data_IF_269692045953
#
_entry.id   IF_269692045953
#
_cell.length_a   1.000
_cell.length_b   1.000
_cell.length_c   1.000
_cell.angle_alpha   90.00
_cell.angle_beta   90.00
_cell.angle_gamma   90.00
#
_symmetry.space_group_name_H-M   'P 1'
#
loop_
_entity.id
_entity.type
_entity.pdbx_description
1 polymer ?
#
# COMPACT_ATOMS: atom_id res chain seq x y z
N UNK A 1 51.12 6.75 -1.19
CA UNK A 1 49.66 6.20 -1.89
C UNK A 1 49.53 5.65 -2.58
N UNK A 2 48.92 4.54 -2.82
CA UNK A 2 48.94 3.60 -3.60
C UNK A 2 47.94 3.26 -4.79
N UNK A 3 47.86 3.55 -5.76
CA UNK A 3 47.14 3.10 -7.11
C UNK A 3 46.26 1.83 -7.19
N UNK A 4 45.02 2.33 -7.20
CA UNK A 4 44.04 1.25 -7.09
C UNK A 4 44.57 0.51 -8.61
N UNK A 5 43.97 -0.83 -8.56
CA UNK A 5 44.24 -1.74 -9.81
C UNK A 5 43.09 -2.40 -10.47
N UNK A 6 42.93 -1.89 -11.63
CA UNK A 6 41.92 -2.39 -12.61
C UNK A 6 41.03 -3.54 -12.25
N UNK A 7 41.63 -4.29 -11.52
CA UNK A 7 40.74 -5.32 -11.05
C UNK A 7 40.14 -4.97 -9.66
N UNK A 8 40.94 -4.30 -8.63
CA UNK A 8 40.03 -3.61 -7.24
C UNK A 8 38.73 -2.65 -8.10
N UNK A 9 38.94 -2.04 -8.84
CA UNK A 9 37.73 -1.47 -8.98
C UNK A 9 36.55 -2.39 -9.98
N UNK A 10 36.69 -3.04 -10.45
CA UNK A 10 35.90 -4.22 -11.01
C UNK A 10 34.94 -5.10 -9.71
N UNK A 11 36.10 -5.70 -8.46
CA UNK A 11 35.33 -5.92 -7.49
C UNK A 11 34.92 -5.06 -6.65
N UNK A 12 34.77 -3.66 -6.91
CA UNK A 12 33.82 -2.74 -6.28
C UNK A 12 32.76 -2.59 -6.82
N UNK A 13 32.58 -2.45 -8.18
CA UNK A 13 30.97 -2.08 -8.90
C UNK A 13 30.61 -3.68 -9.23
N UNK A 14 31.05 -4.86 -9.23
CA UNK A 14 30.44 -5.98 -9.00
C UNK A 14 29.68 -5.94 -7.44
N UNK A 15 30.64 -6.35 -6.52
CA UNK A 15 30.39 -5.92 -5.46
C UNK A 15 28.88 -5.04 -5.24
N UNK A 16 28.66 -3.98 -5.62
CA UNK A 16 28.10 -3.23 -5.62
C UNK A 16 26.84 -3.25 -6.83
N UNK A 17 26.81 -4.03 -7.61
CA UNK A 17 26.10 -4.56 -8.22
C UNK A 17 24.88 -5.68 -7.87
N UNK A 18 25.81 -6.27 -6.64
CA UNK A 18 25.22 -7.43 -5.69
C UNK A 18 24.37 -7.10 -4.73
N UNK A 19 24.87 -5.88 -4.18
CA UNK A 19 23.98 -5.58 -3.20
C UNK A 19 22.35 -4.66 -3.63
N UNK A 20 22.70 -4.30 -4.88
CA UNK A 20 20.91 -3.98 -5.62
C UNK A 20 20.05 -4.90 -5.49
N UNK A 21 20.39 -6.43 -5.72
CA UNK A 21 19.07 -7.38 -6.17
C UNK A 21 18.22 -7.85 -5.48
N UNK A 22 18.47 -7.84 -3.94
CA UNK A 22 18.21 -8.72 -2.60
C UNK A 22 17.03 -8.09 -1.62
N UNK A 23 16.17 -7.63 -2.27
CA UNK A 23 15.02 -7.16 -0.95
C UNK A 23 13.52 -6.55 -1.75
N UNK A 24 13.01 -7.46 -2.58
CA UNK A 24 11.49 -7.91 -2.83
C UNK A 24 10.79 -8.95 -3.13
N UNK A 25 10.66 -8.57 -1.46
CA UNK A 25 9.52 -10.15 -1.08
C UNK A 25 8.37 -9.23 0.58
N UNK A 26 8.06 -8.10 -0.07
CA UNK A 26 7.09 -7.95 0.75
C UNK A 26 5.78 -7.94 -0.22
N UNK A 27 4.74 -8.61 -0.29
CA UNK A 27 3.16 -8.97 -1.60
C UNK A 27 2.41 -8.00 -0.99
N UNK A 28 3.25 -6.69 -1.29
CA UNK A 28 1.77 -5.27 -0.97
C UNK A 28 1.36 -5.45 -2.54
N UNK A 29 -0.45 -5.45 -2.48
CA UNK A 29 -1.56 -5.84 -3.52
C UNK A 29 -1.71 -4.37 -3.64
N UNK A 30 -1.48 -3.57 -4.89
CA UNK A 30 -1.87 -2.36 -5.61
C UNK A 30 -3.43 -2.01 -5.17
N UNK A 31 -3.96 -1.34 -4.53
CA UNK A 31 -5.09 -1.16 -4.40
C UNK A 31 -6.06 -0.70 -5.39
N UNK A 32 -5.77 -0.02 -6.79
CA UNK A 32 -6.38 0.04 -7.79
C UNK A 32 -6.39 -0.81 -8.57
N UNK A 33 -5.72 -1.90 -9.07
CA UNK A 33 -5.31 -2.48 -10.19
C UNK A 33 -5.65 -4.25 -9.25
N UNK A 34 -5.34 -4.63 -8.13
CA UNK A 34 -5.17 -5.46 -7.54
C UNK A 34 -3.34 -6.21 -8.02
N UNK A 35 -2.64 -5.62 -8.42
CA UNK A 35 -1.64 -6.18 -9.45
C UNK A 35 -0.14 -5.93 -8.64
N UNK A 36 0.83 -6.89 -8.39
CA UNK A 36 1.83 -6.88 -7.21
C UNK A 36 2.53 -5.70 -7.62
N UNK A 37 3.03 -5.03 -6.67
CA UNK A 37 3.42 -3.85 -6.01
C UNK A 37 5.09 -4.45 -5.52
N UNK A 38 5.98 -3.71 -6.45
CA UNK A 38 7.70 -3.68 -5.75
C UNK A 38 8.31 -2.63 -4.72
N UNK A 39 8.95 -3.04 -3.92
CA UNK A 39 9.15 -1.64 -2.96
C UNK A 39 10.90 -1.54 -3.62
N UNK A 40 10.86 -0.36 -3.85
CA UNK A 40 12.39 0.25 -4.22
C UNK A 40 12.93 0.63 -3.12
N UNK A 41 13.98 -0.19 -2.69
CA UNK A 41 14.96 0.31 -1.27
C UNK A 41 15.60 1.68 -2.01
N UNK A 42 15.97 1.63 -2.82
CA UNK A 42 17.01 2.75 -3.21
C UNK A 42 15.57 4.64 -3.29
N UNK A 43 14.81 4.75 -3.55
CA UNK A 43 13.61 5.60 -3.49
C UNK A 43 12.73 5.25 -2.45
N UNK A 44 12.81 4.46 -1.22
CA UNK A 44 11.61 3.87 -0.66
C UNK A 44 10.31 3.65 -1.24
N UNK A 45 10.46 3.64 -2.54
CA UNK A 45 8.94 3.59 -3.04
C UNK A 45 7.95 2.36 -3.52
N UNK A 46 6.72 2.39 -3.36
CA UNK A 46 5.87 1.09 -3.75
C UNK A 46 6.03 1.04 -5.23
N UNK A 47 6.15 0.64 -6.23
CA UNK A 47 5.97 0.79 -7.81
C UNK A 47 4.63 -0.66 -8.42
N UNK A 48 3.56 -0.35 -8.46
CA UNK A 48 2.84 -0.93 -9.13
C UNK A 48 3.25 -2.00 -10.65
N UNK A 49 3.27 -2.89 -10.90
CA UNK A 49 4.36 -3.33 -11.91
C UNK A 49 3.45 -3.58 -13.35
N UNK A 50 1.84 -3.30 -12.75
CA UNK A 50 0.59 -3.00 -13.65
C UNK A 50 -0.15 -2.10 -14.31
N UNK A 51 0.16 -1.18 -13.10
CA UNK A 51 -0.50 0.00 -13.20
C UNK A 51 0.40 1.11 -13.43
N UNK A 52 1.80 0.85 -12.99
CA UNK A 52 2.82 1.91 -12.84
C UNK A 52 2.90 2.90 -12.04
N UNK A 53 1.54 2.72 -11.35
CA UNK A 53 1.34 3.27 -9.46
C UNK A 53 2.79 3.59 -8.54
N UNK A 54 3.68 4.74 -8.56
CA UNK A 54 5.08 4.80 -7.60
C UNK A 54 4.26 5.70 -6.28
N UNK A 55 3.82 4.84 -5.23
CA UNK A 55 3.76 5.72 -3.89
C UNK A 55 4.41 5.04 -2.64
N UNK A 56 4.87 6.10 -1.63
CA UNK A 56 5.29 5.99 -0.78
C UNK A 56 4.31 4.77 0.56
N UNK A 57 5.31 4.06 1.37
CA UNK A 57 4.44 3.41 2.35
C UNK A 57 3.51 4.13 3.10
N UNK A 58 3.25 5.63 3.19
CA UNK A 58 2.69 6.11 4.01
C UNK A 58 1.08 6.59 3.04
N UNK A 59 1.21 6.52 1.90
CA UNK A 59 0.27 7.37 0.51
C UNK A 59 -0.71 5.86 0.45
N UNK A 60 0.44 5.00 0.62
CA UNK A 60 -0.34 3.27 0.32
C UNK A 60 -1.15 3.15 1.34
N UNK A 61 -0.81 3.59 2.48
CA UNK A 61 -1.86 3.22 3.83
C UNK A 61 -2.88 4.18 3.73
N UNK A 62 -2.62 5.16 3.52
CA UNK A 62 -3.84 6.36 3.21
C UNK A 62 -4.90 5.98 2.21
N UNK A 63 -4.57 5.29 1.27
CA UNK A 63 -4.95 4.46 -0.08
C UNK A 63 -5.73 3.83 0.50
N UNK A 64 -5.60 2.86 1.30
CA UNK A 64 -6.47 1.89 1.92
C UNK A 64 -7.41 2.32 2.74
N UNK A 65 -7.12 3.04 3.35
CA UNK A 65 -7.92 3.52 4.22
C UNK A 65 -8.92 4.08 3.69
N UNK A 66 -9.08 5.38 2.70
CA UNK A 66 -10.29 5.67 1.82
C UNK A 66 -10.56 4.74 1.17
N UNK A 67 -10.34 3.29 0.58
CA UNK A 67 -10.99 2.38 -0.08
C UNK A 67 -11.90 1.60 0.89
N UNK A 68 -11.01 1.48 2.30
CA UNK A 68 -11.69 1.03 2.44
C UNK A 68 -13.00 1.26 3.07
N UNK A 69 -14.18 0.32 2.95
CA UNK A 69 -15.64 0.87 2.60
C UNK A 69 -15.41 0.99 4.41
N UNK A 70 -16.28 2.30 4.77
CA UNK A 70 -16.79 2.32 5.95
C UNK A 70 -17.41 1.57 6.46
N UNK A 71 -17.80 0.33 6.88
CA UNK A 71 -17.99 -0.80 7.84
C UNK A 71 -18.43 0.17 8.82
N UNK A 72 -20.24 0.00 8.01
CA UNK A 72 -20.99 0.53 9.47
C UNK A 72 -21.02 -0.46 10.62
N UNK A 73 -20.36 0.38 11.80
CA UNK A 73 -20.16 -0.91 13.03
C UNK A 73 -21.56 -1.35 13.23
N UNK A 74 -21.71 -2.58 13.69
CA UNK A 74 -22.99 -3.39 14.32
C UNK A 74 -23.47 -2.69 15.16
N UNK A 75 -23.31 -1.70 15.55
CA UNK A 75 -23.71 -0.53 16.11
C UNK A 75 -24.60 0.27 15.68
N UNK A 76 -23.95 1.01 14.64
CA UNK A 76 -24.74 2.05 13.61
C UNK A 76 -25.89 1.01 12.61
N UNK A 77 -25.42 0.35 12.38
CA UNK A 77 -26.48 -0.52 11.70
C UNK A 77 -27.84 -0.78 12.62
N UNK A 78 -27.49 -1.28 14.02
CA UNK A 78 -28.75 -1.34 14.32
C UNK A 78 -29.10 -0.25 15.26
N UNK A 79 -28.56 0.76 15.49
CA UNK A 79 -28.94 2.69 15.30
C UNK A 79 -30.03 3.11 14.52
N UNK A 80 -29.69 2.97 13.10
CA UNK A 80 -30.45 2.91 12.04
C UNK A 80 -31.52 2.39 11.86
N UNK A 81 -31.86 1.12 12.22
CA UNK A 81 -33.01 0.08 11.93
C UNK A 81 -33.96 0.31 13.35
N UNK A 82 -33.55 0.59 14.34
CA UNK A 82 -34.04 1.36 15.67
C UNK A 82 -35.12 2.73 15.23
N UNK A 83 -34.08 3.88 14.58
CA UNK A 83 -34.81 5.01 14.07
C UNK A 83 -35.81 4.95 12.98
N UNK A 84 -35.20 4.16 12.09
CA UNK A 84 -36.32 3.59 11.11
C UNK A 84 -37.10 3.16 11.25
N UNK A 85 -37.47 2.35 12.44
CA UNK A 85 -38.92 1.47 13.49
C UNK A 85 -39.08 2.71 13.76
N UNK A 86 -39.28 3.74 14.21
CA UNK A 86 -39.60 4.66 15.42
C UNK A 86 -40.05 5.78 14.18
N UNK A 87 -39.40 5.83 12.94
CA UNK A 87 -39.94 6.85 12.27
C UNK A 87 -41.41 6.30 11.68
N UNK A 88 -41.73 4.78 10.83
CA UNK A 88 -42.68 4.11 10.51
C UNK A 88 -43.61 4.22 11.41
N UNK A 89 -43.27 3.93 12.70
CA UNK A 89 -44.13 3.43 13.42
C UNK A 89 -45.10 5.37 14.24
N UNK A 90 -44.34 6.42 13.95
CA UNK A 90 -44.77 7.76 14.59
C UNK A 90 -45.49 7.93 12.75
N UNK A 91 -45.22 7.55 11.78
CA UNK A 91 -45.92 8.16 10.70
C UNK A 91 -47.20 7.38 10.78
N UNK A 92 -47.77 6.48 11.62
CA UNK A 92 -49.20 5.73 11.19
C UNK A 92 -49.75 6.22 12.50
N UNK A 93 -49.00 6.77 13.22
CA UNK A 93 -49.89 7.49 14.47
C UNK A 93 -50.80 8.80 14.23
N UNK A 94 -50.02 9.40 13.06
CA UNK A 94 -50.45 11.11 12.49
C UNK A 94 -51.26 9.98 11.50
#
# INVERSE_FOLDING_TARGET
MQPWTRTERNLFLKAYSLIQKDQVTNMSYCPECGGEMQYMIGTKHYVCKSCGLSVTQQELMELREKLRPNEETAEEERERKKKEYLKWYLSKKK
#
